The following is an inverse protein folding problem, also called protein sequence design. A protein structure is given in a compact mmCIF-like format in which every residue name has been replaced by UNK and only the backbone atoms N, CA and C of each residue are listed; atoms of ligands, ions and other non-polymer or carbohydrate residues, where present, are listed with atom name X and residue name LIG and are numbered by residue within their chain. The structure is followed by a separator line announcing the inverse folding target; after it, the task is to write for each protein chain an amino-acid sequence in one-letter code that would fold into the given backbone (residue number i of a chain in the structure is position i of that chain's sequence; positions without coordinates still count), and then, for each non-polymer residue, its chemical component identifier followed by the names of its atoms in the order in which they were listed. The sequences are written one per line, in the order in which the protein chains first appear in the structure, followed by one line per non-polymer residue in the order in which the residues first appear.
data_IF_136072523719
#
_entry.id   IF_136072523719
#
_cell.length_a   1.000
_cell.length_b   1.000
_cell.length_c   1.000
_cell.angle_alpha   90.00
_cell.angle_beta   90.00
_cell.angle_gamma   90.00
#
_symmetry.space_group_name_H-M   'P 1'
#
loop_
_entity.id
_entity.type
_entity.pdbx_description
1 polymer ?
#
# COMPACT_ATOMS: atom_id res chain seq x y z
N UNK A 1 -56.87 39.97 46.59
CA UNK A 1 -56.61 40.70 45.65
C UNK A 1 -55.19 39.79 44.99
N UNK A 2 -55.40 38.39 44.15
CA UNK A 2 -54.26 37.76 43.58
C UNK A 2 -53.38 37.91 43.10
N UNK A 3 -52.03 38.30 42.54
CA UNK A 3 -51.55 38.98 41.68
C UNK A 3 -50.83 37.62 41.49
N UNK A 4 -51.27 36.68 40.05
CA UNK A 4 -50.41 35.75 39.60
C UNK A 4 -49.77 36.20 38.69
N UNK A 5 -48.55 35.56 39.23
CA UNK A 5 -46.73 35.71 38.27
C UNK A 5 -46.86 34.64 37.03
N UNK A 6 -47.06 35.29 36.05
CA UNK A 6 -46.56 34.76 34.45
C UNK A 6 -45.29 34.42 34.73
N UNK A 7 -44.86 32.91 34.26
CA UNK A 7 -43.66 32.48 34.66
C UNK A 7 -43.33 32.26 33.37
N UNK A 8 -42.36 33.35 32.62
CA UNK A 8 -42.10 32.89 31.21
C UNK A 8 -41.17 32.28 30.49
N UNK A 9 -41.46 30.82 30.66
CA UNK A 9 -40.20 30.06 30.10
C UNK A 9 -40.12 30.10 28.45
N UNK A 10 -38.78 30.44 28.55
CA UNK A 10 -37.68 31.03 27.67
C UNK A 10 -37.10 29.64 26.76
N UNK A 11 -38.02 28.68 25.77
CA UNK A 11 -37.56 27.83 25.23
C UNK A 11 -36.11 27.95 24.21
N UNK A 12 -34.96 27.39 24.70
CA UNK A 12 -33.69 27.76 23.98
C UNK A 12 -33.67 26.75 23.07
N UNK A 13 -33.98 27.27 21.63
CA UNK A 13 -33.96 26.55 20.40
C UNK A 13 -32.41 26.17 20.53
N UNK A 14 -31.89 24.91 20.68
CA UNK A 14 -30.65 24.69 20.32
C UNK A 14 -30.58 23.45 19.25
N UNK A 15 -29.99 24.89 18.05
CA UNK A 15 -29.85 24.32 16.69
C UNK A 15 -28.75 23.15 16.37
N UNK A 16 -28.88 22.37 16.23
CA UNK A 16 -27.71 20.78 16.40
C UNK A 16 -27.25 21.27 14.66
N UNK A 17 -26.27 22.24 14.52
CA UNK A 17 -25.88 22.07 13.45
C UNK A 17 -25.01 20.54 13.15
N UNK A 18 -25.53 19.57 12.12
CA UNK A 18 -25.03 18.42 11.81
C UNK A 18 -23.90 18.54 10.47
N UNK A 19 -22.88 18.86 11.41
CA UNK A 19 -21.50 19.03 10.32
C UNK A 19 -21.66 17.43 9.59
N UNK A 20 -21.77 17.49 8.23
CA UNK A 20 -21.64 16.45 7.67
C UNK A 20 -20.19 16.00 7.03
N UNK A 21 -19.65 15.74 7.72
CA UNK A 21 -17.98 14.84 7.36
C UNK A 21 -18.16 14.63 6.20
N UNK A 22 -17.05 14.99 5.12
CA UNK A 22 -16.83 14.26 4.45
C UNK A 22 -16.37 13.47 4.01
N UNK A 23 -16.54 12.00 4.62
CA UNK A 23 -15.91 10.82 4.82
C UNK A 23 -15.32 10.51 3.48
N UNK A 24 -14.08 10.92 2.72
CA UNK A 24 -13.49 10.97 1.51
C UNK A 24 -13.63 9.16 1.54
N UNK A 25 -14.41 8.66 0.81
CA UNK A 25 -13.96 7.36 0.43
C UNK A 25 -12.89 6.88 -0.63
N UNK A 26 -11.72 6.64 0.66
CA UNK A 26 -10.79 6.41 -0.05
C UNK A 26 -11.49 4.45 -0.40
N UNK A 27 -11.48 4.45 -2.44
CA UNK A 27 -11.75 3.40 -3.08
C UNK A 27 -10.89 2.10 -2.32
N UNK A 28 -11.66 1.05 -2.02
CA UNK A 28 -10.83 -0.08 -1.51
C UNK A 28 -10.01 -1.11 -2.55
N UNK A 29 -9.03 -1.31 -2.13
CA UNK A 29 -8.03 -1.83 -3.44
C UNK A 29 -8.73 -3.33 -4.07
N UNK A 30 -8.27 -3.10 -5.43
CA UNK A 30 -8.94 -4.29 -6.40
C UNK A 30 -8.05 -5.03 -5.88
N UNK A 31 -8.18 -6.60 -5.69
CA UNK A 31 -7.46 -7.50 -5.12
C UNK A 31 -6.87 -8.32 -6.92
N UNK A 32 -8.34 -8.44 -7.73
CA UNK A 32 -8.54 -8.83 -8.96
C UNK A 32 -7.64 -8.26 -9.77
N UNK A 33 -7.98 -6.62 -10.10
CA UNK A 33 -6.86 -5.62 -10.41
C UNK A 33 -5.75 -6.13 -10.08
N UNK A 34 -5.46 -6.03 -8.83
CA UNK A 34 -3.70 -6.32 -8.31
C UNK A 34 -3.17 -7.87 -9.26
N UNK A 35 -3.93 -8.68 -8.90
CA UNK A 35 -3.52 -9.96 -9.67
C UNK A 35 -3.31 -10.13 -11.19
N UNK A 36 -3.87 -9.03 -11.46
CA UNK A 36 -3.85 -8.95 -13.26
C UNK A 36 -2.86 -8.52 -13.80
N UNK A 37 -2.46 -7.12 -12.78
CA UNK A 37 -1.32 -6.01 -12.90
C UNK A 37 0.01 -7.02 -12.35
N UNK A 38 -0.12 -8.14 -11.49
CA UNK A 38 1.35 -9.08 -11.26
C UNK A 38 1.51 -9.97 -12.12
N UNK A 39 1.07 -9.82 -13.84
CA UNK A 39 0.88 -10.91 -14.60
C UNK A 39 2.42 -10.65 -15.69
N UNK A 40 2.07 -9.30 -15.59
CA UNK A 40 3.55 -8.35 -15.89
C UNK A 40 4.69 -8.49 -15.14
N UNK A 41 4.46 -8.91 -13.56
CA UNK A 41 5.87 -9.28 -12.54
C UNK A 41 5.96 -10.60 -12.79
N UNK A 42 5.03 -11.29 -12.77
CA UNK A 42 5.60 -13.01 -12.74
C UNK A 42 6.52 -13.21 -13.79
N UNK A 43 7.39 -13.01 -15.07
CA UNK A 43 8.10 -13.33 -15.59
C UNK A 43 9.67 -13.38 -14.58
N UNK A 44 9.40 -13.02 -13.73
CA UNK A 44 10.57 -12.51 -13.17
C UNK A 44 10.51 -12.44 -11.55
N UNK A 45 9.50 -11.99 -11.04
CA UNK A 45 9.12 -12.68 -9.53
C UNK A 45 8.02 -13.51 -9.41
N UNK A 46 8.14 -13.78 -7.87
CA UNK A 46 6.89 -14.97 -7.69
C UNK A 46 6.33 -14.17 -6.02
N UNK A 47 5.30 -14.67 -5.89
CA UNK A 47 4.51 -14.26 -4.67
C UNK A 47 3.45 -15.64 -3.90
N UNK A 48 3.64 -16.15 -2.96
CA UNK A 48 2.58 -16.75 -2.29
C UNK A 48 3.64 -18.37 -1.84
N UNK A 49 2.59 -19.34 -1.11
CA UNK A 49 3.06 -20.57 -0.35
C UNK A 49 4.35 -21.14 -1.36
N UNK A 50 4.72 -21.22 -2.59
CA UNK A 50 5.57 -22.05 -3.57
C UNK A 50 6.62 -20.87 -4.03
N UNK A 51 6.30 -19.57 -3.98
CA UNK A 51 7.12 -18.72 -4.87
C UNK A 51 8.75 -18.70 -4.35
N UNK A 52 9.32 -18.69 -5.17
CA UNK A 52 11.05 -19.03 -5.17
C UNK A 52 11.88 -17.05 -6.07
N UNK A 53 12.61 -17.67 -5.83
CA UNK A 53 13.73 -16.91 -6.67
C UNK A 53 13.29 -16.79 -7.89
N UNK A 54 13.75 -16.47 -9.19
CA UNK A 54 13.22 -16.68 -10.58
C UNK A 54 14.74 -15.50 -10.91
N UNK A 55 14.55 -14.88 -11.81
CA UNK A 55 15.17 -13.62 -12.41
C UNK A 55 15.39 -12.36 -11.44
N UNK A 56 14.12 -12.07 -11.16
CA UNK A 56 14.00 -10.94 -9.80
C UNK A 56 13.82 -11.99 -8.76
N UNK A 57 13.43 -11.23 -7.41
CA UNK A 57 13.88 -12.21 -5.61
C UNK A 57 12.21 -12.29 -5.69
N UNK A 58 11.91 -13.04 -4.92
CA UNK A 58 10.26 -13.52 -4.21
C UNK A 58 9.66 -12.37 -3.50
N UNK A 59 8.62 -12.52 -3.55
CA UNK A 59 7.81 -11.16 -3.03
C UNK A 59 7.50 -11.34 -1.80
N UNK A 60 7.45 -12.42 -1.01
CA UNK A 60 6.46 -12.86 0.06
C UNK A 60 7.48 -11.93 1.39
N UNK A 61 6.83 -11.17 2.08
CA UNK A 61 6.71 -10.53 3.73
C UNK A 61 7.49 -9.04 2.99
N UNK A 62 7.20 -8.83 2.05
CA UNK A 62 7.80 -7.44 1.12
C UNK A 62 7.16 -6.34 1.98
N UNK A 63 5.99 -6.37 3.10
CA UNK A 63 6.64 -5.19 3.67
C UNK A 63 7.37 -5.22 5.24
N UNK A 64 7.95 -4.01 5.56
CA UNK A 64 8.95 -3.85 6.60
C UNK A 64 10.35 -4.87 6.53
N UNK A 65 10.62 -5.19 5.26
CA UNK A 65 11.91 -5.78 4.84
C UNK A 65 12.96 -4.99 4.11
N UNK A 66 14.06 -5.21 4.51
CA UNK A 66 15.06 -4.42 4.18
C UNK A 66 15.46 -4.61 2.85
N UNK A 67 16.23 -3.40 1.72
CA UNK A 67 16.30 -4.05 0.79
C UNK A 67 17.71 -4.48 0.65
N UNK A 68 17.83 -5.84 -0.40
CA UNK A 68 19.35 -6.57 -0.38
C UNK A 68 19.15 -7.76 0.50
N UNK A 69 17.98 -8.26 0.95
CA UNK A 69 18.01 -9.40 2.19
C UNK A 69 17.50 -10.52 1.91
N UNK A 70 17.05 -10.53 0.73
CA UNK A 70 16.09 -11.57 0.55
C UNK A 70 17.31 -13.55 0.91
N UNK A 71 17.41 -13.98 1.36
CA UNK A 71 18.39 -14.79 1.58
C UNK A 71 18.04 -15.90 -0.38
N UNK A 72 19.57 -15.91 -0.88
CA UNK A 72 19.93 -17.11 -2.26
C UNK A 72 19.86 -15.76 -3.27
N UNK A 73 19.61 -14.25 -2.99
CA UNK A 73 19.15 -14.01 -4.11
C UNK A 73 20.27 -13.16 -4.46
N UNK A 74 21.10 -12.90 -5.68
CA UNK A 74 21.95 -11.92 -6.24
C UNK A 74 21.75 -10.36 -6.10
N UNK A 75 21.46 -9.76 -5.51
CA UNK A 75 21.39 -8.26 -5.55
C UNK A 75 22.47 -7.17 -6.45
N UNK A 76 21.86 -6.63 -7.39
CA UNK A 76 23.47 -5.32 -7.34
C UNK A 76 23.76 -5.03 -6.11
N UNK A 77 24.59 -3.92 -6.05
CA UNK A 77 25.43 -3.22 -4.98
C UNK A 77 24.28 -2.43 -4.81
N UNK A 78 23.62 -1.64 -6.02
CA UNK A 78 22.18 -0.53 -5.40
C UNK A 78 21.33 -0.70 -3.98
N UNK A 79 20.95 -1.79 -4.96
CA UNK A 79 19.86 -2.77 -4.02
C UNK A 79 20.64 -2.97 -2.35
N UNK A 80 21.92 -3.53 -2.53
CA UNK A 80 21.92 -3.90 -1.23
C UNK A 80 22.30 -2.62 0.10
N UNK A 81 23.03 -1.44 -0.98
CA UNK A 81 23.49 -0.63 -0.14
C UNK A 81 22.47 0.69 0.29
N UNK A 82 21.06 0.88 -0.90
CA UNK A 82 20.20 1.54 -0.98
C UNK A 82 19.49 2.10 0.46
N UNK A 83 19.79 1.24 1.69
CA UNK A 83 18.86 1.07 3.07
C UNK A 83 17.49 1.44 2.93
N UNK A 84 17.24 1.44 1.70
CA UNK A 84 14.93 1.41 1.74
C UNK A 84 14.70 0.51 2.66
N UNK A 85 13.91 0.14 3.50
CA UNK A 85 12.52 -0.74 4.37
C UNK A 85 11.54 -0.44 3.18
N UNK A 86 11.04 -1.35 2.69
CA UNK A 86 9.66 -1.59 1.74
C UNK A 86 8.38 -1.31 2.70
N UNK A 87 7.26 -0.44 2.50
CA UNK A 87 6.26 -0.31 2.42
C UNK A 87 5.63 -0.06 1.49
N UNK A 88 4.24 0.21 1.60
CA UNK A 88 3.15 0.75 0.69
C UNK A 88 3.90 2.00 0.03
N UNK A 89 4.28 2.99 0.87
CA UNK A 89 5.03 4.30 -0.05
C UNK A 89 5.83 4.29 -0.60
N UNK A 90 7.22 3.47 0.08
CA UNK A 90 8.54 2.98 -0.50
C UNK A 90 8.19 2.49 -2.10
N UNK A 91 7.60 1.16 -2.42
CA UNK A 91 6.98 0.26 -3.64
C UNK A 91 6.09 1.38 -4.30
N UNK A 92 5.04 1.93 -4.02
CA UNK A 92 4.43 2.88 -5.10
C UNK A 92 5.46 3.82 -5.83
N UNK A 93 6.71 4.35 -5.03
CA UNK A 93 7.57 4.91 -5.65
C UNK A 93 8.90 4.21 -6.38
N UNK A 94 8.84 3.37 -6.21
CA UNK A 94 9.55 2.30 -6.67
C UNK A 94 9.17 1.82 -8.38
N UNK A 95 7.75 1.34 -7.98
CA UNK A 95 7.02 0.79 -8.96
C UNK A 95 6.87 1.72 -9.92
N UNK A 96 6.84 2.72 -9.77
CA UNK A 96 6.86 3.90 -10.64
C UNK A 96 7.62 4.22 -11.56
N UNK A 97 8.96 4.18 -10.53
CA UNK A 97 10.26 4.74 -11.51
C UNK A 97 11.56 3.85 -10.77
N UNK A 98 11.66 2.84 -10.98
CA UNK A 98 12.40 1.72 -9.68
C UNK A 98 14.10 2.71 -10.35
N UNK A 99 14.43 3.23 -11.09
CA UNK A 99 16.05 3.68 -11.51
C UNK A 99 16.10 4.96 -10.40
N UNK A 100 14.84 5.29 -10.71
CA UNK A 100 14.73 7.05 -9.55
C UNK A 100 14.82 6.52 -8.59
N UNK A 101 14.53 5.74 -7.87
CA UNK A 101 14.15 5.26 -6.35
C UNK A 101 15.58 4.70 -6.00
N UNK A 102 16.06 3.95 -6.80
CA UNK A 102 17.14 3.51 -6.82
C UNK A 102 18.37 3.17 -7.98
N UNK A 103 19.12 4.12 -7.75
CA UNK A 103 19.79 4.35 -9.15
C UNK A 103 20.78 3.20 -9.64
N UNK A 104 21.19 2.80 -10.20
CA UNK A 104 21.57 1.92 -10.60
C UNK A 104 21.17 0.06 -10.21
N UNK A 105 20.04 -0.05 -9.83
CA UNK A 105 19.10 -1.26 -9.60
C UNK A 105 18.91 -1.77 -10.88
N UNK A 106 19.72 -2.96 -10.92
CA UNK A 106 19.27 -4.46 -11.62
C UNK A 106 18.29 -4.26 -12.18
N UNK A 107 16.81 -3.90 -11.88
CA UNK A 107 15.54 -4.41 -12.35
C UNK A 107 15.18 -3.28 -13.51
N UNK A 108 14.77 -3.41 -14.23
CA UNK A 108 14.55 -3.07 -15.66
C UNK A 108 12.84 -3.38 -16.07
N UNK A 109 12.04 -2.15 -15.97
CA UNK A 109 11.11 -2.30 -15.71
C UNK A 109 10.29 -0.78 -16.19
N UNK A 110 9.61 -0.68 -16.90
CA UNK A 110 9.25 0.47 -17.12
C UNK A 110 8.35 1.35 -16.47
N UNK A 111 7.81 0.92 -15.41
CA UNK A 111 6.98 1.31 -14.48
C UNK A 111 5.40 1.34 -14.47
N UNK A 112 4.88 1.55 -13.41
CA UNK A 112 3.13 1.70 -13.00
C UNK A 112 3.14 2.97 -12.55
N UNK A 113 2.53 3.93 -13.51
CA UNK A 113 1.93 5.33 -13.57
C UNK A 113 0.85 5.56 -12.81
N UNK A 114 -0.36 4.39 -12.76
CA UNK A 114 -1.18 4.56 -12.19
C UNK A 114 -1.14 4.65 -10.74
N UNK A 115 -1.34 5.36 -10.10
CA UNK A 115 -1.05 5.08 -8.46
C UNK A 115 -2.22 4.16 -7.88
N UNK A 116 -3.52 4.09 -8.58
CA UNK A 116 -4.81 3.08 -7.98
C UNK A 116 -4.04 1.86 -8.48
N UNK A 117 -3.45 1.41 -9.81
CA UNK A 117 -3.18 0.01 -10.12
C UNK A 117 -1.74 -0.26 -9.22
N UNK A 118 -1.03 0.84 -8.79
CA UNK A 118 0.05 0.27 -8.13
C UNK A 118 -0.35 -0.29 -6.53
N UNK A 119 -1.40 0.39 -6.05
CA UNK A 119 -2.03 0.11 -5.12
C UNK A 119 -2.79 -1.05 -4.80
N UNK A 120 -3.34 -1.44 -6.16
CA UNK A 120 -4.45 -2.96 -6.10
C UNK A 120 -2.80 -4.06 -6.28
N UNK A 121 -1.73 -3.91 -7.10
CA UNK A 121 -0.59 -4.42 -7.10
C UNK A 121 -0.30 -4.60 -5.53
N UNK A 122 -0.11 -3.91 -4.92
CA UNK A 122 0.50 -3.78 -3.45
C UNK A 122 -0.35 -4.58 -2.82
N UNK A 123 -1.90 -4.22 -2.73
CA UNK A 123 -2.47 -5.46 -2.56
C UNK A 123 -2.99 -6.59 -2.64
N UNK A 124 -2.28 -7.17 -3.54
CA UNK A 124 -2.47 -8.50 -4.04
C UNK A 124 -1.11 -9.36 -3.16
N UNK A 125 0.39 -8.59 -3.23
CA UNK A 125 1.50 -8.84 -2.98
C UNK A 125 1.04 -9.00 -1.33
N UNK A 126 0.99 -7.77 -0.76
CA UNK A 126 1.50 -8.09 0.35
C UNK A 126 0.53 -8.89 2.01
N UNK A 127 -0.32 -9.42 1.24
CA UNK A 127 -0.85 -10.57 2.22
C UNK A 127 0.11 -11.94 2.38
N UNK A 128 0.99 -12.03 1.47
CA UNK A 128 2.12 -12.98 2.19
C UNK A 128 3.34 -13.04 3.00
N UNK A 129 3.16 -13.61 4.05
CA UNK A 129 4.55 -13.61 5.18
C UNK A 129 5.99 -13.85 4.21
N UNK A 130 6.89 -14.02 4.96
CA UNK A 130 7.97 -14.01 4.69
C UNK A 130 8.18 -15.88 4.38
N UNK A 131 6.72 -16.59 4.74
CA UNK A 131 7.65 -18.23 5.05
C UNK A 131 6.11 -18.49 3.40
N UNK A 132 5.37 -17.77 2.71
CA UNK A 132 4.65 -17.54 2.16
C UNK A 132 2.75 -17.83 2.20
N UNK A 133 2.71 -18.23 3.62
CA UNK A 133 1.59 -17.94 4.83
C UNK A 133 0.85 -16.87 4.41
N UNK A 134 -0.52 -16.84 3.91
CA UNK A 134 -1.40 -15.90 4.55
C UNK A 134 -1.31 -14.66 5.49
N UNK A 135 -1.16 -13.32 5.77
CA UNK A 135 -1.81 -13.06 6.77
C UNK A 135 -2.95 -13.06 7.09
#
# INVERSE_FOLDING_TARGET
MQIERIKTWTTVLVTCVAVAGFVGNAAAEDLAAGATSFKTCAPCHDVGDKAKNKVGLLLNGLDGRKSGTVAGYSYSDANKSSGVVWSQAAFLDYINDSNAKIPNTQMVFAGIKNEAEAKNLWAYINPFNADGSKK
#
